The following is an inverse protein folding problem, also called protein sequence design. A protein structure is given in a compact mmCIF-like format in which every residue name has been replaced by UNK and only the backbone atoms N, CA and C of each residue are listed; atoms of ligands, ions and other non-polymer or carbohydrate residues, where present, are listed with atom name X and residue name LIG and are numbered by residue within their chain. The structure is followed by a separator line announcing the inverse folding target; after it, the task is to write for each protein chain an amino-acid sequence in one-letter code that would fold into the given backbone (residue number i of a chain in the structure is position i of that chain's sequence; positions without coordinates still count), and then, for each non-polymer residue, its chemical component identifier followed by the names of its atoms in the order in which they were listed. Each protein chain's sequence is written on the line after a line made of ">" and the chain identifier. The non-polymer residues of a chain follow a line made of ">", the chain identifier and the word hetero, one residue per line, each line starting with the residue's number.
data_IF_201850565111
#
_entry.id   IF_201850565111
#
_cell.length_a   1.000
_cell.length_b   1.000
_cell.length_c   1.000
_cell.angle_alpha   90.00
_cell.angle_beta   90.00
_cell.angle_gamma   90.00
#
_symmetry.space_group_name_H-M   'P 1'
#
loop_
_entity.id
_entity.type
_entity.pdbx_description
1 polymer ?
#
# COMPACT_ATOMS: atom_id res chain seq x y z
N UNK A 1 -29.22 -8.44 39.50
CA UNK A 1 -29.01 -7.68 38.30
C UNK A 1 -28.67 -6.66 38.05
N UNK A 2 -29.02 -5.64 38.73
CA UNK A 2 -28.69 -4.05 38.40
C UNK A 2 -27.74 -3.71 39.03
N UNK A 3 -26.91 -4.36 40.18
CA UNK A 3 -25.41 -3.71 40.54
C UNK A 3 -24.35 -4.34 39.18
N UNK A 4 -24.62 -5.65 39.05
CA UNK A 4 -23.85 -5.98 37.75
C UNK A 4 -23.64 -5.27 36.68
N UNK A 5 -24.58 -4.73 35.90
CA UNK A 5 -25.16 -4.04 35.03
C UNK A 5 -24.26 -2.35 35.19
N UNK A 6 -24.51 -1.80 36.45
CA UNK A 6 -24.00 -0.82 36.57
C UNK A 6 -22.36 -0.64 36.36
N UNK A 7 -21.95 -2.00 37.17
CA UNK A 7 -20.78 -2.04 37.56
C UNK A 7 -19.64 -2.25 36.02
N UNK A 8 -20.68 -3.09 35.03
CA UNK A 8 -20.24 -3.20 33.47
C UNK A 8 -19.95 -1.80 32.54
N UNK A 9 -21.21 -1.04 32.50
CA UNK A 9 -21.35 0.29 32.16
C UNK A 9 -20.20 1.40 32.80
N UNK A 10 -19.85 1.29 33.92
CA UNK A 10 -18.80 2.15 34.27
C UNK A 10 -17.33 1.42 33.95
N UNK A 11 -17.08 0.39 33.73
CA UNK A 11 -16.31 -0.06 33.10
C UNK A 11 -16.09 0.03 31.65
N UNK A 12 -17.02 0.15 31.46
CA UNK A 12 -16.71 0.54 29.57
C UNK A 12 -16.90 1.81 29.25
N UNK A 13 -17.36 2.72 30.30
CA UNK A 13 -16.84 4.01 30.41
C UNK A 13 -15.86 4.41 30.54
N UNK A 14 -15.17 3.88 31.45
CA UNK A 14 -13.39 3.96 31.45
C UNK A 14 -12.66 3.51 30.61
N UNK A 15 -13.27 2.04 29.88
CA UNK A 15 -12.06 2.10 28.73
C UNK A 15 -12.53 2.66 27.58
N UNK A 16 -13.48 3.25 27.40
CA UNK A 16 -13.73 4.06 26.27
C UNK A 16 -12.96 5.56 26.32
N UNK A 17 -13.05 6.06 27.80
CA UNK A 17 -12.72 7.79 28.31
C UNK A 17 -10.76 7.23 28.27
N UNK A 18 -10.13 5.89 28.39
CA UNK A 18 -8.91 5.65 28.38
C UNK A 18 -8.21 5.55 26.89
N UNK A 19 -9.01 5.37 25.67
CA UNK A 19 -8.80 4.78 24.53
C UNK A 19 -8.89 5.92 23.58
N UNK A 20 -9.72 7.38 24.26
CA UNK A 20 -9.81 8.07 23.88
C UNK A 20 -9.15 9.23 23.82
N UNK A 21 -8.31 9.10 25.13
CA UNK A 21 -7.03 9.85 26.10
C UNK A 21 -5.75 9.33 25.19
N UNK A 22 -5.86 8.07 24.46
CA UNK A 22 -4.75 7.95 24.09
C UNK A 22 -5.05 8.02 22.54
N UNK A 23 -5.85 8.52 21.81
CA UNK A 23 -5.93 8.45 20.88
C UNK A 23 -5.42 9.90 20.80
N UNK A 24 -5.84 11.34 21.58
CA UNK A 24 -5.82 12.16 21.35
C UNK A 24 -4.38 12.03 21.58
N UNK A 25 -3.60 11.48 22.71
CA UNK A 25 -2.38 11.92 23.13
C UNK A 25 -1.47 11.72 21.62
N UNK A 26 -1.60 10.32 20.73
CA UNK A 26 -1.48 10.04 19.68
C UNK A 26 -1.32 11.35 18.31
N UNK A 27 -2.61 12.12 18.24
CA UNK A 27 -2.80 12.85 17.42
C UNK A 27 -1.50 13.99 17.85
N UNK A 28 -1.87 14.43 19.43
CA UNK A 28 -0.94 15.56 19.92
C UNK A 28 0.72 15.13 19.81
N UNK A 29 0.93 14.17 19.78
CA UNK A 29 2.54 13.47 19.26
C UNK A 29 2.37 13.53 17.66
N UNK A 30 1.22 13.36 16.87
CA UNK A 30 1.85 13.64 15.37
C UNK A 30 1.38 15.18 14.95
N UNK A 31 1.02 16.55 15.88
CA UNK A 31 0.87 17.64 15.16
C UNK A 31 1.66 18.62 15.93
N UNK A 32 2.79 17.52 16.98
CA UNK A 32 4.07 18.83 17.06
C UNK A 32 5.01 18.37 15.95
N UNK A 33 5.48 17.30 15.22
CA UNK A 33 6.19 17.20 14.09
C UNK A 33 6.50 17.98 13.16
N UNK A 34 5.45 18.89 12.47
CA UNK A 34 5.22 19.30 11.67
C UNK A 34 6.38 21.22 11.19
N UNK A 35 7.01 21.61 12.16
CA UNK A 35 8.18 22.43 11.87
C UNK A 35 9.38 22.38 11.50
N UNK A 36 9.58 21.64 10.93
CA UNK A 36 11.36 21.45 10.12
C UNK A 36 11.22 21.48 8.52
N UNK A 37 12.29 22.04 8.16
CA UNK A 37 12.64 21.07 6.38
C UNK A 37 13.14 19.90 6.84
N UNK A 38 12.37 18.88 7.12
CA UNK A 38 13.12 17.68 6.96
C UNK A 38 14.22 17.04 6.06
N UNK A 39 14.98 16.87 6.22
CA UNK A 39 15.76 16.57 4.99
C UNK A 39 15.18 14.97 4.26
N UNK A 40 14.95 14.82 3.25
CA UNK A 40 14.24 13.79 2.46
C UNK A 40 15.04 12.66 2.70
N UNK A 41 14.34 12.08 4.16
CA UNK A 41 15.02 10.60 4.69
C UNK A 41 14.36 9.39 4.03
N UNK A 42 14.59 8.24 3.72
CA UNK A 42 14.03 7.63 3.11
C UNK A 42 13.43 6.85 4.62
N UNK A 43 11.70 7.16 4.27
CA UNK A 43 10.81 6.58 5.08
C UNK A 43 11.05 5.03 5.21
N UNK A 44 11.74 4.79 5.85
CA UNK A 44 11.72 3.00 6.46
C UNK A 44 10.31 2.66 7.50
N UNK A 45 9.64 3.70 7.57
CA UNK A 45 8.31 3.55 8.45
C UNK A 45 7.50 3.10 7.35
N UNK A 46 6.55 2.28 7.59
CA UNK A 46 5.08 1.82 7.00
C UNK A 46 4.34 3.26 6.93
N UNK A 47 4.63 4.02 5.88
CA UNK A 47 3.72 5.64 5.80
C UNK A 47 2.96 4.97 4.90
N UNK A 48 1.46 4.56 5.31
CA UNK A 48 0.21 3.65 4.55
C UNK A 48 0.27 5.29 3.74
N UNK A 49 -0.48 5.35 2.11
CA UNK A 49 -0.73 6.28 2.05
C UNK A 49 -2.24 6.40 1.80
N UNK A 50 -2.82 7.44 1.16
CA UNK A 50 -4.36 8.07 1.29
C UNK A 50 -5.04 6.53 0.82
N UNK A 51 -6.21 6.55 0.83
CA UNK A 51 -7.58 5.76 0.48
C UNK A 51 -7.32 5.84 -1.01
N UNK A 52 -6.74 6.30 -1.77
CA UNK A 52 -6.41 6.18 -3.78
C UNK A 52 -4.99 5.09 -4.19
N UNK A 53 -4.31 5.27 -2.72
CA UNK A 53 -3.31 4.75 -3.14
C UNK A 53 -2.48 3.90 -1.91
N UNK A 54 -3.29 3.10 -1.62
CA UNK A 54 -2.95 2.23 -0.42
C UNK A 54 -2.15 1.17 -0.47
N UNK A 55 -2.11 0.77 -1.86
CA UNK A 55 -1.51 0.02 -2.77
C UNK A 55 -0.04 0.23 -3.29
N UNK A 56 0.69 1.63 -3.17
CA UNK A 56 1.66 2.21 -3.10
C UNK A 56 2.52 2.18 -2.15
N UNK A 57 3.48 2.04 -1.53
CA UNK A 57 4.52 2.36 -0.85
C UNK A 57 5.51 3.41 -1.08
N UNK A 58 5.24 4.77 -0.01
CA UNK A 58 6.28 5.62 -0.06
C UNK A 58 7.79 5.62 0.18
N UNK A 59 8.97 5.55 -0.56
CA UNK A 59 10.39 5.82 0.22
C UNK A 59 10.90 7.07 0.22
N UNK A 60 10.22 8.00 -0.37
CA UNK A 60 10.67 9.66 0.08
C UNK A 60 9.49 10.39 -0.29
N UNK A 61 9.68 11.85 0.17
CA UNK A 61 8.24 12.51 -0.51
C UNK A 61 8.00 12.34 -1.78
N UNK A 62 9.32 11.97 -2.75
CA UNK A 62 9.15 12.45 -4.36
C UNK A 62 8.87 11.40 -4.80
N UNK A 63 9.27 9.86 -4.28
CA UNK A 63 9.25 8.55 -4.63
C UNK A 63 8.54 7.58 -4.06
N UNK A 64 7.60 6.78 -4.74
CA UNK A 64 6.59 6.12 -4.62
C UNK A 64 6.89 4.75 -5.26
N UNK A 65 6.92 3.37 -4.92
CA UNK A 65 6.76 2.15 -5.37
C UNK A 65 5.49 1.18 -5.36
N UNK A 66 5.72 0.64 -6.43
CA UNK A 66 4.03 -0.28 -6.68
C UNK A 66 4.58 -1.61 -7.72
N UNK A 67 3.32 -2.24 -7.53
CA UNK A 67 3.73 -3.45 -8.59
C UNK A 67 2.97 -3.27 -9.74
N UNK A 68 2.70 -4.07 -10.66
CA UNK A 68 2.02 -3.69 -11.93
C UNK A 68 0.45 -2.75 -11.70
N UNK A 69 0.52 -2.01 -12.77
CA UNK A 69 -0.90 -1.22 -12.09
C UNK A 69 -2.07 -1.48 -13.35
N UNK A 70 -3.16 -1.56 -12.50
CA UNK A 70 -4.42 -1.23 -13.73
C UNK A 70 -4.68 0.04 -14.34
N UNK A 71 -5.56 0.07 -15.08
CA UNK A 71 -6.07 1.54 -15.28
C UNK A 71 -6.92 2.42 -14.24
N UNK A 72 -7.39 1.72 -13.21
CA UNK A 72 -7.97 2.28 -12.10
C UNK A 72 -6.88 2.57 -11.05
N UNK A 73 -5.75 2.07 -10.90
CA UNK A 73 -4.12 2.54 -10.16
C UNK A 73 -3.71 3.79 -10.90
N UNK A 74 -3.70 3.50 -12.22
CA UNK A 74 -3.45 5.06 -12.70
C UNK A 74 -3.46 6.40 -13.03
N UNK A 75 -5.21 6.00 -13.28
CA UNK A 75 -6.20 7.28 -12.77
C UNK A 75 -6.37 7.98 -11.41
N UNK A 76 -6.56 6.89 -9.99
CA UNK A 76 -6.21 7.31 -9.13
C UNK A 76 -4.72 7.58 -8.51
N UNK A 77 -3.50 7.18 -9.15
CA UNK A 77 -2.45 8.00 -8.96
C UNK A 77 -2.79 9.83 -9.56
N UNK A 78 -3.51 10.09 -10.64
CA UNK A 78 -3.54 11.05 -11.21
C UNK A 78 -3.98 12.33 -9.88
N UNK A 79 -5.28 11.20 -9.40
CA UNK A 79 -6.49 11.84 -8.76
C UNK A 79 -5.71 12.67 -7.09
N UNK A 80 -4.39 11.38 -6.91
CA UNK A 80 -3.80 12.06 -5.47
C UNK A 80 -2.75 12.83 -5.65
N UNK A 81 -2.53 13.54 -7.30
CA UNK A 81 -1.68 14.34 -7.39
C UNK A 81 -0.25 14.07 -8.01
N UNK A 82 0.02 12.75 -8.68
CA UNK A 82 1.36 12.17 -9.31
C UNK A 82 1.46 12.71 -9.86
N UNK A 83 2.80 13.02 -10.52
CA UNK A 83 3.28 14.45 -11.61
C UNK A 83 3.54 13.45 -12.68
N UNK A 84 4.33 11.94 -12.13
CA UNK A 84 4.95 10.72 -13.34
C UNK A 84 5.03 9.51 -12.45
N UNK A 85 4.50 8.81 -13.45
CA UNK A 85 4.77 7.00 -13.51
C UNK A 85 5.91 6.87 -14.48
N UNK A 86 6.97 6.03 -13.95
CA UNK A 86 7.76 5.29 -14.69
C UNK A 86 7.60 3.58 -14.03
N UNK A 87 7.63 3.13 -15.38
CA UNK A 87 7.89 1.59 -15.49
C UNK A 87 8.88 1.43 -15.72
N UNK A 88 9.57 0.28 -14.90
CA UNK A 88 11.07 -0.40 -15.35
C UNK A 88 10.93 -1.15 -15.90
N UNK A 89 9.85 -1.89 -16.67
CA UNK A 89 9.84 -3.03 -17.27
C UNK A 89 8.51 -2.89 -18.26
N UNK A 90 8.77 -3.81 -19.50
CA UNK A 90 7.88 -3.37 -20.72
C UNK A 90 7.11 -4.63 -21.33
N UNK A 91 6.29 -4.56 -20.35
CA UNK A 91 4.55 -5.12 -20.55
C UNK A 91 4.30 -5.10 -21.99
N UNK A 92 4.44 -6.43 -22.52
CA UNK A 92 3.77 -6.62 -23.96
C UNK A 92 2.61 -7.23 -24.25
N UNK A 93 2.21 -7.75 -22.95
CA UNK A 93 1.41 -8.72 -23.03
C UNK A 93 0.29 -8.13 -21.82
N UNK A 94 -1.11 -7.85 -21.96
CA UNK A 94 -2.69 -7.80 -21.66
C UNK A 94 -1.96 -8.66 -19.94
N UNK A 95 -2.92 -8.60 -18.70
CA UNK A 95 -3.47 -9.49 -17.54
C UNK A 95 -3.91 -9.40 -16.99
N UNK A 96 -4.53 -10.21 -16.79
CA UNK A 96 -6.14 -10.25 -16.05
C UNK A 96 -5.63 -11.07 -14.17
N UNK A 97 -6.17 -10.23 -13.03
CA UNK A 97 -6.08 -10.89 -11.68
C UNK A 97 -8.16 -10.35 -11.30
N UNK A 98 -8.10 -11.84 -10.91
CA UNK A 98 -9.48 -11.96 -11.27
C UNK A 98 -10.40 -10.91 -12.48
N UNK A 99 -11.22 -10.09 -11.95
CA UNK A 99 -11.68 -8.90 -12.32
C UNK A 99 -11.10 -7.95 -12.92
N UNK A 100 -9.92 -7.56 -12.36
CA UNK A 100 -8.96 -6.66 -12.39
C UNK A 100 -8.17 -6.69 -13.75
N UNK A 101 -8.21 -5.63 -14.48
CA UNK A 101 -7.08 -5.97 -16.31
C UNK A 101 -6.21 -4.97 -15.78
N UNK A 102 -4.97 -5.72 -16.11
CA UNK A 102 -3.70 -4.91 -16.46
C UNK A 102 -3.23 -4.93 -17.72
N UNK A 103 -3.21 -3.20 -17.77
CA UNK A 103 -2.83 -3.23 -19.80
C UNK A 103 -1.55 -3.72 -19.95
N UNK A 104 -1.30 -3.58 -21.27
CA UNK A 104 0.20 -3.65 -21.88
C UNK A 104 0.78 -2.13 -21.22
N UNK A 105 2.15 -1.99 -21.44
CA UNK A 105 2.78 -0.89 -20.92
C UNK A 105 2.39 0.64 -21.91
N UNK A 106 2.07 0.17 -23.22
CA UNK A 106 1.51 1.45 -24.07
C UNK A 106 0.30 1.66 -24.06
N UNK A 107 -0.27 0.79 -23.30
CA UNK A 107 -1.70 1.12 -23.25
C UNK A 107 -1.87 2.01 -21.88
N UNK A 108 -0.90 1.70 -20.94
CA UNK A 108 -1.02 2.11 -19.43
C UNK A 108 -0.26 3.53 -19.90
N UNK A 109 0.74 4.04 -20.55
CA UNK A 109 0.82 5.48 -21.15
C UNK A 109 -0.01 6.31 -21.61
N UNK A 110 -0.76 5.58 -22.22
CA UNK A 110 -2.29 6.44 -23.10
C UNK A 110 -3.14 6.68 -22.05
N UNK A 111 -3.04 5.92 -21.20
CA UNK A 111 -4.36 6.21 -20.23
C UNK A 111 -3.61 7.17 -19.21
N UNK A 112 -2.36 6.94 -19.04
CA UNK A 112 -1.71 8.01 -18.01
C UNK A 112 -1.05 9.58 -19.38
N UNK A 113 -1.09 9.21 -19.80
CA UNK A 113 -0.64 11.01 -20.67
C UNK A 113 -1.93 11.50 -21.29
N UNK A 114 -2.63 10.49 -22.07
CA UNK A 114 -3.90 10.89 -22.43
C UNK A 114 -5.18 11.50 -21.92
N UNK A 115 -5.42 10.22 -20.70
CA UNK A 115 -6.57 10.50 -19.81
C UNK A 115 -6.42 11.50 -18.61
N UNK A 116 -5.45 10.84 -17.69
CA UNK A 116 -5.05 11.11 -16.70
C UNK A 116 -4.32 12.51 -16.36
N UNK A 117 -3.57 12.95 -17.52
CA UNK A 117 -2.31 14.07 -17.47
C UNK A 117 -1.71 13.80 -17.14
N UNK A 118 -0.38 12.48 -16.53
CA UNK A 118 0.40 12.69 -15.90
C UNK A 118 2.15 12.04 -17.14
N UNK A 119 2.51 12.36 -16.78
CA UNK A 119 3.86 11.75 -17.43
C UNK A 119 4.39 10.56 -17.49
N UNK A 120 4.17 9.81 -18.52
CA UNK A 120 4.86 8.33 -18.40
C UNK A 120 6.39 8.11 -19.07
N UNK A 121 7.19 6.97 -18.32
CA UNK A 121 8.42 6.89 -18.51
C UNK A 121 8.79 5.38 -18.38
N UNK A 122 9.07 4.92 -19.57
CA UNK A 122 9.81 3.11 -19.50
C UNK A 122 11.19 3.18 -19.54
N UNK A 123 11.52 2.64 -18.11
CA UNK A 123 13.37 2.27 -18.41
C UNK A 123 13.71 1.12 -19.05
N UNK A 124 13.27 0.33 -18.81
CA UNK A 124 13.64 -0.96 -19.98
C UNK A 124 13.65 -0.78 -21.61
N UNK A 125 12.74 0.16 -22.03
CA UNK A 125 13.00 0.70 -23.85
C UNK A 125 13.63 1.82 -23.65
N UNK A 126 14.58 2.17 -22.63
CA UNK A 126 15.46 3.16 -22.67
C UNK A 126 16.47 2.54 -22.36
N UNK A 127 16.84 1.55 -21.68
CA UNK A 127 17.76 0.95 -21.45
C UNK A 127 17.91 -0.29 -23.20
N UNK A 128 17.33 -0.13 -24.28
CA UNK A 128 17.79 -1.00 -25.20
C UNK A 128 17.82 -2.29 -25.13
N UNK A 129 17.19 -3.36 -24.32
CA UNK A 129 17.24 -4.24 -23.95
C UNK A 129 16.32 -5.09 -24.80
N UNK A 130 16.90 -6.38 -25.59
CA UNK A 130 16.28 -7.30 -25.96
C UNK A 130 15.81 -8.42 -25.37
N UNK A 131 16.70 -8.44 -24.27
CA UNK A 131 16.01 -9.59 -23.23
C UNK A 131 14.90 -9.26 -22.36
N UNK A 132 14.14 -9.58 -21.65
CA UNK A 132 13.25 -9.79 -20.42
C UNK A 132 13.95 -9.86 -19.03
N UNK A 133 15.34 -10.02 -19.36
CA UNK A 133 15.63 -9.84 -17.78
C UNK A 133 15.89 -8.77 -17.22
N UNK A 134 15.12 -8.79 -15.93
CA UNK A 134 15.07 -7.59 -14.92
C UNK A 134 15.98 -7.43 -14.16
N UNK A 135 16.85 -8.17 -14.19
CA UNK A 135 18.86 -7.84 -13.48
C UNK A 135 19.71 -7.24 -14.14
N UNK A 136 19.39 -6.18 -14.74
CA UNK A 136 20.34 -5.12 -15.56
C UNK A 136 20.48 -4.35 -15.08
N UNK A 137 21.88 -3.53 -14.92
CA UNK A 137 22.80 -2.59 -14.79
C UNK A 137 22.05 -1.54 -16.13
N UNK A 138 21.86 -1.45 -16.92
CA UNK A 138 21.54 -0.83 -17.51
C UNK A 138 20.07 -0.07 -17.50
N UNK A 139 19.30 -0.95 -17.09
CA UNK A 139 17.91 -0.55 -16.22
C UNK A 139 18.24 0.47 -15.28
N UNK A 140 19.09 0.50 -14.39
CA UNK A 140 19.55 1.74 -13.18
C UNK A 140 19.93 3.45 -14.14
N UNK A 141 21.01 2.72 -15.11
CA UNK A 141 21.01 3.88 -15.54
C UNK A 141 20.28 4.52 -16.87
N UNK A 142 19.49 3.82 -16.89
CA UNK A 142 18.08 4.15 -17.82
C UNK A 142 16.88 4.89 -16.96
N UNK A 143 17.02 4.09 -15.53
CA UNK A 143 15.86 5.05 -14.55
C UNK A 143 16.61 6.64 -14.40
N UNK A 144 17.91 6.13 -13.85
CA UNK A 144 18.82 7.58 -13.67
C UNK A 144 18.56 8.93 -14.48
N UNK A 145 19.02 8.18 -16.42
CA UNK A 145 18.72 9.12 -17.12
C UNK A 145 17.04 9.81 -17.01
N UNK A 146 15.60 9.03 -17.35
CA UNK A 146 14.82 9.50 -17.18
C UNK A 146 14.19 10.70 -15.75
N UNK A 147 15.33 10.16 -14.83
CA UNK A 147 15.02 10.93 -13.41
C UNK A 147 15.53 12.28 -13.51
N UNK A 148 16.63 11.96 -13.98
CA UNK A 148 17.59 13.29 -13.86
C UNK A 148 17.89 14.00 -15.10
N UNK A 149 17.65 13.49 -16.46
CA UNK A 149 18.34 14.30 -17.34
C UNK A 149 16.93 14.74 -17.82
N UNK A 150 15.83 13.49 -18.11
CA UNK A 150 14.44 13.92 -18.75
C UNK A 150 13.72 14.78 -17.66
N UNK A 151 14.18 14.87 -16.41
CA UNK A 151 13.18 15.91 -15.38
C UNK A 151 11.75 15.38 -15.04
N UNK A 152 11.83 14.22 -14.97
CA UNK A 152 10.54 13.52 -14.56
C UNK A 152 9.71 14.54 -13.33
N UNK A 153 8.87 14.96 -13.51
CA UNK A 153 8.05 15.94 -12.84
C UNK A 153 7.75 14.79 -11.36
N UNK A 154 7.60 15.50 -9.95
CA UNK A 154 7.45 14.84 -8.93
C UNK A 154 6.39 15.27 -8.31
N UNK A 155 5.57 14.47 -7.94
CA UNK A 155 5.82 13.09 -6.95
C UNK A 155 6.15 12.11 -8.53
N UNK A 156 6.93 11.06 -8.29
CA UNK A 156 7.15 10.05 -8.87
C UNK A 156 6.58 8.70 -8.78
N UNK A 157 6.09 7.74 -9.36
CA UNK A 157 5.37 6.55 -9.09
C UNK A 157 5.99 5.82 -9.66
N UNK A 158 6.85 4.60 -9.22
CA UNK A 158 7.79 3.59 -10.10
C UNK A 158 7.08 2.19 -9.76
N UNK A 159 6.82 1.80 -11.00
CA UNK A 159 6.26 0.23 -11.06
C UNK A 159 7.06 -0.78 -11.71
N UNK A 160 7.12 -1.74 -11.19
CA UNK A 160 7.19 -2.93 -12.19
C UNK A 160 5.99 -4.27 -12.10
N UNK A 161 6.27 -5.15 -12.56
CA UNK A 161 5.23 -6.35 -12.33
C UNK A 161 5.10 -6.89 -11.10
N UNK A 162 5.56 -6.81 -9.87
CA UNK A 162 6.06 -7.04 -8.29
C UNK A 162 6.89 -5.75 -7.83
N UNK A 163 6.29 -5.37 -6.62
CA UNK A 163 6.87 -4.15 -6.16
C UNK A 163 8.54 -4.49 -5.35
N UNK A 164 8.75 -5.21 -5.40
CA UNK A 164 10.01 -5.48 -4.81
C UNK A 164 11.13 -5.18 -6.30
N UNK A 165 10.79 -5.82 -7.62
CA UNK A 165 12.07 -5.12 -8.32
C UNK A 165 11.81 -3.23 -8.39
N UNK A 166 11.03 -2.57 -8.43
CA UNK A 166 10.30 -1.40 -8.45
C UNK A 166 11.69 -0.51 -7.31
N UNK A 167 11.42 -1.34 -6.26
CA UNK A 167 12.28 -1.15 -4.91
C UNK A 167 13.54 -1.04 -5.59
N UNK A 168 14.19 -2.09 -6.06
CA UNK A 168 15.66 -2.49 -6.26
C UNK A 168 16.25 -1.31 -7.21
N UNK A 169 15.15 -1.00 -8.24
CA UNK A 169 15.75 0.05 -9.32
C UNK A 169 15.46 1.29 -8.77
N UNK A 170 14.81 2.07 -7.56
CA UNK A 170 14.79 2.90 -7.35
C UNK A 170 15.70 3.39 -6.32
N UNK A 171 16.02 2.24 -5.50
CA UNK A 171 17.00 2.07 -4.18
C UNK A 171 18.76 2.24 -4.59
N UNK A 172 19.10 1.69 -6.06
CA UNK A 172 20.06 1.52 -6.38
C UNK A 172 20.18 3.38 -7.71
N UNK A 173 19.01 3.94 -7.81
CA UNK A 173 19.26 5.33 -8.58
C UNK A 173 19.61 6.08 -6.82
N UNK A 174 18.98 5.74 -6.20
CA UNK A 174 19.73 6.85 -4.72
C UNK A 174 20.84 6.50 -4.77
N UNK A 175 21.49 5.09 -4.60
CA UNK A 175 23.28 4.61 -4.01
C UNK A 175 23.92 5.37 -5.36
N UNK A 176 23.47 5.23 -6.97
CA UNK A 176 23.74 5.98 -7.45
C UNK A 176 23.86 7.64 -7.49
N UNK A 177 23.45 8.34 -7.27
CA UNK A 177 23.01 9.52 -6.72
C UNK A 177 23.98 9.67 -5.24
N UNK A 178 23.96 8.98 -4.49
CA UNK A 178 24.82 8.73 -3.26
C UNK A 178 26.32 9.13 -3.65
N UNK A 179 26.43 8.05 -4.61
CA UNK A 179 27.85 7.74 -4.62
C UNK A 179 28.51 9.11 -5.96
N UNK A 180 27.84 9.49 -6.82
CA UNK A 180 28.05 10.54 -7.64
C UNK A 180 28.20 12.08 -7.20
N UNK A 181 27.11 12.35 -6.27
CA UNK A 181 26.54 13.32 -5.75
C UNK A 181 26.80 13.84 -3.88
N UNK A 182 27.86 14.43 -3.49
CA UNK A 182 27.70 14.35 -1.62
C UNK A 182 26.93 14.95 -1.38
N UNK A 183 26.25 15.86 -1.46
CA UNK A 183 25.07 16.66 -1.10
C UNK A 183 23.43 15.94 -1.04
N UNK A 184 23.25 14.63 -2.11
CA UNK A 184 22.65 14.14 -2.54
C UNK A 184 21.85 13.12 -0.90
N UNK A 185 20.84 13.50 -0.91
CA UNK A 185 19.77 13.01 0.23
C UNK A 185 18.57 12.09 -0.44
N UNK A 186 17.80 11.03 0.08
CA UNK A 186 18.98 10.22 1.04
C UNK A 186 19.82 9.43 1.13
N UNK A 187 20.94 9.34 1.56
CA UNK A 187 22.37 8.88 1.61
C UNK A 187 22.37 7.32 1.90
N UNK A 188 21.97 6.33 0.35
CA UNK A 188 22.16 5.48 0.11
C UNK A 188 23.65 4.34 0.36
N UNK A 189 23.77 3.24 1.18
CA UNK A 189 25.06 2.60 0.82
C UNK A 189 24.62 1.54 1.02
N UNK A 190 25.29 0.18 0.30
CA UNK A 190 25.22 -1.04 -0.23
C UNK A 190 23.93 -2.07 1.08
N UNK A 191 25.05 -1.49 2.17
CA UNK A 191 23.93 -2.27 3.36
C UNK A 191 22.67 -1.82 3.43
N UNK A 192 22.60 -0.24 3.70
CA UNK A 192 21.32 -0.03 3.74
C UNK A 192 19.72 -0.15 2.63
N UNK A 193 20.59 -0.16 1.23
CA UNK A 193 20.01 -0.87 0.01
C UNK A 193 19.45 -2.21 0.77
N UNK A 194 20.25 -3.23 0.56
CA UNK A 194 19.85 -4.47 1.15
C UNK A 194 18.86 -4.60 2.46
N UNK A 195 19.11 -3.87 3.09
CA UNK A 195 18.05 -4.02 4.86
C UNK A 195 16.52 -3.44 4.22
N UNK A 196 17.13 -2.01 3.43
CA UNK A 196 15.08 -1.27 3.24
C UNK A 196 14.85 -2.65 2.01
N UNK A 197 15.46 -3.51 0.80
CA UNK A 197 14.62 -4.32 0.29
C UNK A 197 14.35 -5.37 1.31
N UNK A 198 14.82 -5.88 2.01
CA UNK A 198 14.61 -7.23 3.39
C UNK A 198 13.47 -6.47 3.81
N UNK A 199 13.37 -5.35 4.33
CA UNK A 199 12.03 -4.83 4.87
C UNK A 199 10.91 -4.55 3.58
N UNK A 200 10.71 -4.67 2.52
CA UNK A 200 10.09 -4.32 1.48
C UNK A 200 9.61 -6.13 0.58
N UNK A 201 10.46 -7.01 2.04
CA UNK A 201 9.74 -8.28 1.64
C UNK A 201 10.48 -8.95 0.41
N UNK A 202 11.76 -8.64 -0.21
CA UNK A 202 12.48 -9.70 -0.96
C UNK A 202 14.32 -9.44 -0.33
N UNK A 203 14.82 -10.64 -0.01
CA UNK A 203 16.40 -10.74 0.50
C UNK A 203 17.18 -10.52 -0.73
N UNK A 204 17.55 -9.23 -1.51
CA UNK A 204 18.64 -9.62 -2.65
C UNK A 204 19.82 -10.39 -2.19
N UNK A 205 20.33 -11.03 -1.33
CA UNK A 205 21.59 -11.70 -0.86
C UNK A 205 21.51 -12.90 -1.63
N UNK A 206 20.72 -13.63 -2.19
CA UNK A 206 19.60 -14.56 -2.62
C UNK A 206 19.91 -14.56 -3.75
N UNK A 207 20.47 -13.50 -4.66
CA UNK A 207 20.91 -13.36 -6.23
C UNK A 207 22.11 -12.68 -6.32
N UNK A 208 22.91 -13.43 -6.94
CA UNK A 208 24.77 -13.22 -7.12
C UNK A 208 24.54 -11.76 -8.43
N UNK A 209 23.80 -11.76 -9.61
CA UNK A 209 23.51 -10.57 -10.46
C UNK A 209 22.77 -9.48 -9.59
N UNK A 210 21.57 -9.87 -8.51
CA UNK A 210 21.38 -8.20 -8.02
C UNK A 210 22.81 -7.75 -6.84
N UNK A 211 23.43 -8.97 -6.56
CA UNK A 211 24.47 -8.23 -5.52
C UNK A 211 25.52 -7.55 -6.19
N UNK A 212 26.17 -8.27 -7.71
CA UNK A 212 26.89 -7.20 -8.41
C UNK A 212 26.42 -6.16 -8.95
N UNK A 213 24.97 -5.69 -9.32
CA UNK A 213 25.03 -4.71 -9.45
C UNK A 213 24.38 -3.40 -8.33
N UNK A 214 23.67 -3.98 -7.07
CA UNK A 214 24.78 -2.95 -5.78
C UNK A 214 26.01 -2.60 -5.86
N UNK A 215 26.51 -3.86 -6.38
CA UNK A 215 28.36 -3.26 -5.92
C UNK A 215 28.68 -2.55 -7.08
N UNK A 216 28.37 -2.61 -8.46
CA UNK A 216 28.62 -1.76 -9.24
C UNK A 216 27.83 -0.41 -9.17
N UNK A 217 26.89 -0.09 -8.71
CA UNK A 217 26.23 0.82 -8.04
C UNK A 217 26.42 1.93 -7.25
N UNK A 218 26.66 0.86 -6.40
CA UNK A 218 27.35 1.50 -4.78
C UNK A 218 29.15 1.74 -4.65
N UNK A 219 29.32 1.46 -5.53
CA UNK A 219 31.34 1.19 -5.69
C UNK A 219 32.19 0.63 -3.88
N UNK A 220 30.83 -0.10 -3.38
CA UNK A 220 31.13 -1.44 -2.00
C UNK A 220 31.39 -2.27 -2.17
N UNK A 221 32.34 -3.08 -1.41
CA UNK A 221 32.12 -4.65 -1.83
C UNK A 221 30.57 -5.25 -1.03
N UNK A 222 29.88 -6.42 -1.44
CA UNK A 222 28.52 -6.76 -0.98
C UNK A 222 28.99 -7.62 -0.23
N UNK A 223 30.39 -8.82 -0.83
CA UNK A 223 30.36 -10.32 -0.31
C UNK A 223 30.31 -10.61 1.32
N UNK A 224 30.23 -9.13 2.23
CA UNK A 224 30.23 -9.65 3.81
C UNK A 224 28.91 -8.86 3.99
N UNK A 225 27.46 -8.75 3.03
CA UNK A 225 26.79 -8.22 3.49
C UNK A 225 25.52 -9.10 4.03
N UNK A 226 25.12 -9.47 4.83
CA UNK A 226 24.28 -10.93 5.06
C UNK A 226 23.06 -10.46 6.18
N UNK A 227 21.77 -10.36 5.72
CA UNK A 227 20.58 -10.59 6.62
C UNK A 227 20.50 -11.72 7.40
N UNK A 228 20.09 -11.00 8.53
CA UNK A 228 19.23 -12.11 9.80
C UNK A 228 18.21 -12.60 9.31
N UNK A 229 18.51 -14.46 9.37
CA UNK A 229 16.72 -14.58 8.71
C UNK A 229 15.63 -14.74 10.00
N UNK A 230 15.75 -13.70 11.50
CA UNK A 230 14.63 -13.10 12.25
C UNK A 230 14.44 -12.04 11.60
N UNK A 231 15.00 -11.07 10.76
CA UNK A 231 14.09 -10.08 10.40
C UNK A 231 13.31 -10.17 9.69
N UNK A 232 13.56 -11.52 8.28
CA UNK A 232 12.53 -12.02 7.53
C UNK A 232 11.32 -12.21 7.73
N UNK A 233 10.37 -12.22 6.96
CA UNK A 233 8.96 -12.63 6.85
C UNK A 233 8.65 -14.01 7.07
N UNK A 234 7.91 -14.83 7.96
CA UNK A 234 7.64 -16.50 8.23
C UNK A 234 6.62 -16.28 6.97
N UNK A 235 6.71 -17.04 5.97
CA UNK A 235 5.92 -18.23 4.75
C UNK A 235 6.50 -17.88 3.65
N UNK A 236 6.28 -18.39 2.48
CA UNK A 236 7.25 -18.39 1.45
C UNK A 236 6.09 -17.65 0.45
N UNK A 237 6.99 -16.61 -0.20
CA UNK A 237 6.11 -16.48 -1.26
C UNK A 237 5.22 -15.51 -1.15
N UNK A 238 4.88 -14.92 0.60
CA UNK A 238 3.95 -13.59 0.87
C UNK A 238 4.02 -12.60 -0.21
N UNK A 239 5.35 -12.17 -0.65
CA UNK A 239 5.13 -11.11 -1.92
C UNK A 239 4.50 -11.16 -2.98
N UNK A 240 4.01 -12.24 -3.59
CA UNK A 240 3.10 -12.79 -4.21
C UNK A 240 1.88 -11.59 -3.90
N UNK A 241 1.58 -11.23 -2.89
CA UNK A 241 0.83 -10.55 -2.57
C UNK A 241 1.11 -9.19 -2.17
N UNK A 242 1.39 -7.97 -2.90
CA UNK A 242 2.83 -7.15 -2.74
C UNK A 242 1.90 -6.21 -2.02
N UNK A 243 0.88 -5.91 -2.05
CA UNK A 243 -0.42 -5.05 -1.38
C UNK A 243 0.10 -4.94 0.10
N UNK A 244 0.26 -6.30 0.83
CA UNK A 244 0.66 -6.91 1.94
C UNK A 244 1.89 -6.37 2.14
N UNK A 245 1.77 -6.17 3.70
CA UNK A 245 3.11 -5.57 4.37
C UNK A 245 3.51 -6.63 5.71
N UNK A 246 4.62 -6.99 5.45
CA UNK A 246 5.15 -7.74 7.28
C UNK A 246 5.25 -6.60 8.02
N UNK A 247 5.00 -7.05 9.06
CA UNK A 247 5.20 -6.30 10.47
C UNK A 247 5.97 -7.04 11.36
N UNK A 248 5.74 -8.01 11.49
CA UNK A 248 6.31 -8.76 12.37
C UNK A 248 6.21 -10.47 12.72
N UNK A 249 7.32 -10.84 12.41
CA UNK A 249 7.28 -12.94 12.07
C UNK A 249 5.78 -12.73 11.13
N UNK A 250 4.69 -13.58 11.45
CA UNK A 250 3.58 -13.88 10.68
C UNK A 250 2.43 -13.06 10.47
N UNK A 251 2.55 -11.72 11.05
CA UNK A 251 1.60 -10.50 11.10
C UNK A 251 1.66 -9.57 10.24
N UNK A 252 1.02 -9.96 9.08
CA UNK A 252 1.10 -9.04 7.79
C UNK A 252 -0.04 -8.06 7.91
N UNK A 253 0.04 -6.73 7.34
CA UNK A 253 -0.79 -5.55 7.09
C UNK A 253 -1.56 -5.04 5.62
N UNK A 254 -2.57 -4.36 5.51
CA UNK A 254 -2.97 -4.14 3.90
C UNK A 254 -4.12 -3.06 4.24
N UNK A 255 -4.11 -2.36 2.88
CA UNK A 255 -5.04 -1.50 2.91
C UNK A 255 -6.29 -2.44 2.60
N UNK A 256 -7.78 -1.76 2.33
CA UNK A 256 -8.56 -2.67 1.52
C UNK A 256 -8.11 -3.72 0.08
N UNK A 257 -8.72 -4.86 0.79
CA UNK A 257 -8.78 -6.12 -0.16
C UNK A 257 -9.81 -5.98 -1.12
N UNK A 258 -9.32 -5.85 -2.66
CA UNK A 258 -10.23 -5.87 -3.46
C UNK A 258 -10.56 -7.07 -4.24
N UNK A 259 -11.78 -7.88 -4.82
CA UNK A 259 -12.04 -9.07 -5.03
C UNK A 259 -11.11 -9.50 -6.24
N UNK A 260 -10.35 -9.03 -7.25
CA UNK A 260 -9.49 -9.35 -7.72
C UNK A 260 -8.36 -9.69 -7.08
N UNK A 261 -8.02 -9.16 -5.82
CA UNK A 261 -6.75 -9.93 -4.91
C UNK A 261 -6.77 -11.20 -4.41
N UNK A 262 -7.67 -12.13 -4.14
CA UNK A 262 -8.48 -13.19 -3.47
C UNK A 262 -7.45 -14.16 -4.25
N UNK A 263 -7.11 -14.52 -5.26
CA UNK A 263 -6.19 -15.49 -5.95
C UNK A 263 -4.84 -15.07 -5.01
N UNK A 264 -4.19 -13.86 -5.34
CA UNK A 264 -3.24 -13.97 -4.47
C UNK A 264 -3.01 -14.13 -3.06
N UNK A 265 -3.94 -13.48 -2.77
CA UNK A 265 -4.00 -13.70 -0.91
C UNK A 265 -3.91 -15.34 -0.35
N UNK A 266 -4.66 -16.09 -1.37
CA UNK A 266 -4.93 -17.60 -1.28
C UNK A 266 -3.45 -18.13 -1.54
N UNK A 267 -2.63 -17.88 -2.60
CA UNK A 267 -1.00 -17.70 -3.06
C UNK A 267 -0.26 -17.81 -1.86
N UNK A 268 -0.31 -16.26 -1.49
CA UNK A 268 0.56 -16.34 -0.14
C UNK A 268 0.76 -16.89 0.88
N UNK A 269 -0.40 -17.97 0.63
CA UNK A 269 -0.53 -18.57 2.12
C UNK A 269 -1.18 -17.92 3.41
N UNK A 270 -2.02 -17.02 3.15
CA UNK A 270 -2.64 -16.24 4.43
C UNK A 270 -3.76 -17.45 4.67
N UNK A 271 -3.85 -17.35 6.28
CA UNK A 271 -4.62 -18.31 6.54
C UNK A 271 -5.97 -17.86 7.76
N UNK A 272 -5.61 -16.50 8.08
CA UNK A 272 -6.34 -15.75 8.60
C UNK A 272 -6.23 -14.51 8.06
N UNK A 273 -7.51 -13.77 7.87
CA UNK A 273 -7.99 -12.24 7.53
C UNK A 273 -8.72 -11.76 8.60
N UNK A 274 -8.36 -10.51 8.96
CA UNK A 274 -8.38 -10.05 10.32
C UNK A 274 -9.16 -8.45 9.33
N UNK A 275 -10.28 -8.19 9.08
CA UNK A 275 -11.29 -7.24 8.47
C UNK A 275 -11.48 -5.88 9.87
N UNK A 276 -10.68 -5.06 9.73
CA UNK A 276 -10.98 -3.92 10.88
C UNK A 276 -11.89 -2.69 10.01
N UNK A 277 -12.63 -3.04 8.76
CA UNK A 277 -13.27 -2.10 8.58
C UNK A 277 -14.72 -1.90 9.16
N UNK A 278 -15.49 -0.75 8.85
CA UNK A 278 -16.65 -0.90 9.23
C UNK A 278 -17.62 -1.48 8.59
N UNK A 279 -18.51 -2.38 8.85
CA UNK A 279 -19.76 -2.94 8.23
C UNK A 279 -20.92 -2.45 7.79
N UNK A 280 -21.84 -2.80 7.64
CA UNK A 280 -23.10 -3.03 7.19
C UNK A 280 -23.57 -2.04 8.44
N UNK A 281 -23.80 -2.34 9.54
CA UNK A 281 -23.93 -1.63 10.49
C UNK A 281 -23.34 -1.68 12.18
N UNK A 282 -23.48 -0.99 12.92
CA UNK A 282 -22.81 -0.95 14.21
C UNK A 282 -23.86 -0.63 15.02
N UNK A 283 -24.32 -1.75 16.47
CA UNK A 283 -25.23 -1.59 17.13
C UNK A 283 -26.54 -0.82 16.67
N UNK A 284 -27.11 -1.87 15.12
CA UNK A 284 -28.24 -1.36 14.50
C UNK A 284 -28.09 0.32 13.52
N UNK A 285 -26.89 0.90 14.04
CA UNK A 285 -27.04 2.30 13.02
C UNK A 285 -26.48 1.70 12.05
N UNK A 286 -26.45 2.37 10.44
CA UNK A 286 -25.75 1.76 9.48
C UNK A 286 -24.40 2.57 9.89
N UNK A 287 -23.41 1.89 9.43
CA UNK A 287 -22.14 2.31 10.03
C UNK A 287 -20.99 1.86 8.66
N UNK A 288 -21.76 1.99 7.23
CA UNK A 288 -21.12 1.50 6.20
C UNK A 288 -20.11 1.83 5.87
N UNK A 289 -18.85 1.70 5.30
CA UNK A 289 -17.94 2.56 4.84
C UNK A 289 -17.91 2.83 3.22
N UNK A 290 -17.45 4.27 2.85
CA UNK A 290 -17.44 4.49 1.50
C UNK A 290 -16.80 3.75 0.80
N UNK A 291 -16.73 3.27 -0.89
CA UNK A 291 -16.16 2.63 -1.49
C UNK A 291 -15.14 3.74 -2.10
N UNK A 292 -13.89 3.50 -2.83
CA UNK A 292 -13.02 4.93 -3.06
C UNK A 292 -13.60 4.62 -4.88
N UNK A 293 -13.86 5.91 -5.17
CA UNK A 293 -14.65 6.08 -6.99
C UNK A 293 -13.25 7.10 -7.04
N UNK A 294 -13.73 6.62 -8.60
CA UNK A 294 -12.69 7.25 -9.53
C UNK A 294 -13.54 9.20 -9.95
N UNK A 295 -12.43 9.94 -9.84
CA UNK A 295 -13.04 11.31 -10.09
C UNK A 295 -13.70 11.87 -8.68
N UNK A 296 -14.38 11.05 -7.87
CA UNK A 296 -14.71 12.06 -6.64
C UNK A 296 -13.97 11.96 -5.40
N UNK A 297 -13.85 12.95 -5.02
CA UNK A 297 -12.80 13.24 -3.59
C UNK A 297 -13.25 12.35 -2.52
N UNK A 298 -12.37 11.43 -1.87
CA UNK A 298 -12.68 10.93 -1.02
C UNK A 298 -13.05 11.13 0.38
N UNK A 299 -14.28 10.65 1.49
CA UNK A 299 -14.00 11.11 2.66
C UNK A 299 -15.32 12.60 2.72
N UNK A 300 -15.72 12.78 1.53
CA UNK A 300 -16.96 13.41 1.35
C UNK A 300 -18.68 12.88 1.44
N UNK A 301 -18.83 12.41 2.10
CA UNK A 301 -20.14 12.00 2.41
C UNK A 301 -21.27 12.10 1.11
N UNK A 302 -20.51 11.01 0.15
CA UNK A 302 -21.50 10.59 -1.21
C UNK A 302 -22.53 10.22 -0.53
N UNK A 303 -22.84 9.82 0.67
CA UNK A 303 -24.15 9.00 0.77
C UNK A 303 -25.35 10.08 1.44
N UNK A 304 -26.81 9.90 1.31
CA UNK A 304 -27.47 10.07 1.81
C UNK A 304 -27.56 9.61 3.51
N UNK A 305 -28.71 9.92 4.05
CA UNK A 305 -28.97 9.11 5.79
C UNK A 305 -29.68 7.65 5.10
N UNK A 306 -28.91 7.20 5.67
CA UNK A 306 -29.42 5.71 5.32
C UNK A 306 -28.26 5.20 4.19
N UNK A 307 -27.11 5.55 3.89
CA UNK A 307 -25.96 4.82 3.57
C UNK A 307 -25.86 5.00 1.69
N UNK A 308 -27.53 4.98 1.46
CA UNK A 308 -27.28 5.62 0.16
C UNK A 308 -26.52 6.09 -0.68
N UNK A 309 -25.58 6.28 -2.23
CA UNK A 309 -25.14 6.90 -2.72
C UNK A 309 -25.89 7.76 -3.54
N UNK A 310 -25.84 9.15 -3.80
CA UNK A 310 -26.60 9.94 -4.30
C UNK A 310 -25.63 10.42 -5.60
N UNK A 311 -26.60 10.65 -6.63
CA UNK A 311 -26.14 11.49 -8.28
C UNK A 311 -25.64 12.88 -7.61
N UNK A 312 -26.60 13.67 -6.73
CA UNK A 312 -26.01 14.74 -6.67
C UNK A 312 -24.98 15.08 -5.80
N UNK A 313 -24.24 14.34 -4.79
CA UNK A 313 -23.40 13.95 -3.82
C UNK A 313 -22.35 13.60 -4.38
N UNK A 314 -22.14 13.36 -5.35
CA UNK A 314 -21.20 12.56 -6.22
C UNK A 314 -21.01 13.82 -7.40
N UNK A 315 -21.89 14.38 -8.32
CA UNK A 315 -21.78 15.76 -8.91
C UNK A 315 -21.01 16.61 -8.01
N UNK A 316 -21.24 16.77 -6.94
CA UNK A 316 -20.88 18.38 -6.35
C UNK A 316 -19.68 17.79 -5.10
N UNK A 317 -18.72 16.47 -5.43
CA UNK A 317 -17.62 16.03 -4.54
C UNK A 317 -16.37 15.39 -5.94
N UNK A 318 -17.10 15.55 -7.30
CA UNK A 318 -16.12 15.60 -8.32
C UNK A 318 -14.76 16.33 -8.36
N UNK A 319 -14.13 15.49 -8.49
CA UNK A 319 -12.33 16.16 -8.83
C UNK A 319 -11.92 17.06 -9.62
N UNK A 320 -12.98 17.26 -10.69
CA UNK A 320 -12.48 17.65 -12.14
C UNK A 320 -13.74 16.81 -12.85
N UNK A 321 -14.40 18.19 -13.14
CA UNK A 321 -15.23 18.02 -13.76
C UNK A 321 -15.69 17.93 -15.90
N UNK A 322 -13.84 18.90 -15.80
CA UNK A 322 -13.65 18.43 -17.36
C UNK A 322 -12.75 17.32 -17.76
N UNK A 323 -12.98 16.02 -17.37
CA UNK A 323 -12.34 15.00 -17.41
C UNK A 323 -13.33 14.37 -18.28
N UNK A 324 -12.96 13.30 -19.41
CA UNK A 324 -14.00 12.92 -20.31
C UNK A 324 -14.72 11.89 -20.06
N UNK A 325 -15.89 10.91 -19.97
CA UNK A 325 -16.80 9.99 -19.49
C UNK A 325 -15.50 8.88 -19.98
N UNK A 326 -14.91 8.71 -20.90
CA UNK A 326 -13.61 7.71 -21.15
C UNK A 326 -12.72 7.27 -19.60
N UNK A 327 -12.75 8.37 -19.38
CA UNK A 327 -11.72 8.56 -17.57
C UNK A 327 -12.19 7.34 -16.73
N UNK A 328 -13.83 7.16 -16.97
CA UNK A 328 -14.59 6.27 -16.14
C UNK A 328 -14.16 4.83 -16.79
N UNK A 329 -14.80 4.90 -17.56
CA UNK A 329 -15.13 3.78 -18.86
C UNK A 329 -15.48 4.25 -20.15
N UNK A 330 -15.06 3.88 -21.09
CA UNK A 330 -15.06 3.70 -22.63
C UNK A 330 -17.16 4.12 -23.07
N UNK A 331 -17.83 3.14 -21.59
CA UNK A 331 -19.28 2.95 -21.90
C UNK A 331 -19.81 3.65 -20.98
N UNK A 332 -19.06 4.86 -20.40
CA UNK A 332 -19.32 5.54 -19.40
C UNK A 332 -20.44 6.48 -20.07
N UNK A 333 -21.19 6.89 -19.46
CA UNK A 333 -22.17 7.79 -19.69
C UNK A 333 -22.39 9.33 -18.91
N UNK A 334 -20.98 9.18 -17.80
CA UNK A 334 -20.86 10.27 -16.87
C UNK A 334 -19.00 10.12 -16.43
N UNK A 335 -18.81 11.66 -16.40
CA UNK A 335 -16.89 11.16 -15.89
C UNK A 335 -16.65 10.76 -14.29
N UNK A 336 -17.54 10.28 -13.57
CA UNK A 336 -17.63 9.69 -12.19
C UNK A 336 -17.94 8.42 -12.08
N UNK A 337 -17.13 7.93 -11.26
CA UNK A 337 -17.66 6.78 -11.06
C UNK A 337 -18.97 6.64 -9.75
N UNK A 338 -20.00 5.86 -10.14
CA UNK A 338 -21.28 5.68 -8.93
C UNK A 338 -20.98 4.29 -8.24
N UNK A 339 -19.78 3.53 -8.32
CA UNK A 339 -19.88 2.51 -7.72
C UNK A 339 -18.51 1.37 -7.84
N UNK A 340 -18.07 0.51 -6.93
CA UNK A 340 -16.57 0.21 -6.94
C UNK A 340 -16.94 -1.10 -6.78
N UNK A 341 -17.08 -1.85 -7.49
CA UNK A 341 -17.12 -3.59 -7.24
C UNK A 341 -16.14 -4.56 -6.40
N UNK A 342 -14.55 -3.58 -7.60
CA UNK A 342 -13.80 -4.59 -6.99
C UNK A 342 -13.56 -4.35 -5.40
N UNK A 343 -14.25 -3.46 -4.33
CA UNK A 343 -13.79 -2.95 -3.53
C UNK A 343 -15.37 -3.92 -2.46
N UNK A 344 -15.54 -4.68 -3.18
CA UNK A 344 -16.91 -5.89 -2.75
C UNK A 344 -17.91 -4.22 -2.43
N UNK A 345 -18.13 -3.60 -3.68
CA UNK A 345 -19.05 -1.81 -3.64
C UNK A 345 -20.51 -2.37 -3.94
N UNK A 346 -21.32 -2.23 -3.52
CA UNK A 346 -22.81 -2.24 -3.52
C UNK A 346 -23.35 -1.02 -3.98
N UNK A 347 -25.26 -0.24 -3.80
CA UNK A 347 -25.15 0.76 -4.06
C UNK A 347 -25.13 1.64 -3.07
N UNK A 348 -24.95 1.16 -1.69
CA UNK A 348 -24.45 1.36 -0.53
C UNK A 348 -23.48 1.59 0.02
N UNK A 349 -22.41 0.95 -0.57
CA UNK A 349 -21.12 1.27 -0.26
C UNK A 349 -20.51 -0.19 -0.08
N UNK A 350 -19.48 -0.28 0.99
CA UNK A 350 -18.68 -1.02 1.37
C UNK A 350 -19.25 -2.08 1.65
N UNK A 351 -19.64 -3.42 1.10
CA UNK A 351 -20.30 -4.54 1.63
C UNK A 351 -19.46 -5.83 2.32
N UNK A 352 -19.30 -5.90 3.32
CA UNK A 352 -18.25 -6.89 4.51
C UNK A 352 -19.23 -8.15 4.53
N UNK A 353 -20.06 -8.37 4.47
CA UNK A 353 -20.80 -9.43 4.12
C UNK A 353 -20.48 -10.47 2.55
N UNK A 354 -20.71 -9.58 1.51
CA UNK A 354 -20.01 -9.77 0.40
C UNK A 354 -18.09 -10.35 -0.04
N UNK A 355 -17.53 -9.17 1.02
CA UNK A 355 -15.90 -9.63 1.15
C UNK A 355 -16.14 -10.94 1.82
N UNK A 356 -16.71 -10.98 3.02
CA UNK A 356 -16.51 -12.11 3.80
C UNK A 356 -17.29 -13.92 3.24
N UNK A 357 -18.06 -13.62 2.15
CA UNK A 357 -18.45 -14.96 1.07
C UNK A 357 -17.17 -14.92 0.78
N UNK A 358 -16.62 -14.29 0.11
CA UNK A 358 -15.41 -14.61 -0.99
C UNK A 358 -14.26 -14.67 -0.44
N UNK A 359 -13.95 -14.42 0.62
CA UNK A 359 -12.77 -14.83 1.67
C UNK A 359 -12.74 -16.37 2.01
N UNK A 360 -14.04 -16.58 2.76
CA UNK A 360 -14.61 -18.45 3.24
C UNK A 360 -14.09 -19.31 1.77
N UNK A 361 -14.57 -18.58 0.90
CA UNK A 361 -14.91 -19.69 -0.40
C UNK A 361 -13.45 -20.04 -0.37
N UNK A 362 -12.42 -19.33 -0.31
CA UNK A 362 -10.93 -19.78 -0.77
C UNK A 362 -10.45 -20.74 0.73
N UNK A 363 -11.10 -21.21 1.24
CA UNK A 363 -10.89 -21.37 2.77
C UNK A 363 -10.61 -20.83 3.60
N UNK A 364 -10.30 -19.58 3.22
CA UNK A 364 -9.23 -18.42 4.69
C UNK A 364 -10.25 -18.35 5.42
N UNK A 365 -9.66 -18.52 6.96
CA UNK A 365 -10.66 -18.06 8.21
C UNK A 365 -10.45 -16.46 8.01
N UNK A 366 -12.45 -15.96 8.16
CA UNK A 366 -12.49 -14.58 8.14
C UNK A 366 -13.21 -14.08 9.65
N UNK A 367 -12.46 -13.09 10.08
CA UNK A 367 -12.70 -11.97 11.24
C UNK A 367 -12.86 -10.84 10.56
N UNK A 368 -14.43 -10.55 11.13
CA UNK A 368 -14.75 -9.18 11.01
C UNK A 368 -14.25 -8.70 12.42
N UNK A 369 -13.85 -7.53 12.71
CA UNK A 369 -13.50 -7.14 14.19
C UNK A 369 -13.22 -5.77 14.03
N UNK A 370 -14.23 -4.36 13.56
CA UNK A 370 -14.09 -3.02 13.39
C UNK A 370 -13.39 -2.23 14.79
N UNK A 371 -13.88 -3.33 16.19
CA UNK A 371 -13.07 -3.08 17.39
C UNK A 371 -12.01 -3.86 17.52
N UNK A 372 -11.34 -3.46 19.06
CA UNK A 372 -10.13 -3.93 19.72
C UNK A 372 -10.15 -5.15 19.87
N UNK A 373 -11.16 -5.69 20.98
CA UNK A 373 -10.87 -6.58 22.33
C UNK A 373 -10.73 -8.18 21.67
N UNK A 374 -10.56 -8.34 20.82
CA UNK A 374 -10.87 -9.94 20.33
C UNK A 374 -9.69 -10.41 19.38
N UNK A 375 -8.55 -9.14 19.19
CA UNK A 375 -7.47 -9.86 18.05
C UNK A 375 -6.32 -10.32 18.39
N UNK A 376 -6.07 -10.04 19.75
CA UNK A 376 -5.07 -10.57 20.18
C UNK A 376 -5.20 -11.93 20.70
N UNK A 377 -6.19 -13.04 20.70
CA UNK A 377 -6.15 -14.30 20.92
C UNK A 377 -6.57 -15.04 19.95
N UNK A 378 -6.74 -14.55 18.76
CA UNK A 378 -6.99 -15.31 17.42
C UNK A 378 -5.88 -15.36 16.64
N UNK A 379 -4.94 -14.23 17.34
CA UNK A 379 -3.26 -14.27 17.03
C UNK A 379 -2.91 -15.40 17.34
N UNK A 380 -2.46 -15.73 18.34
CA UNK A 380 -1.90 -16.02 19.47
C UNK A 380 -2.49 -17.75 18.78
N UNK A 381 -3.90 -18.11 18.81
CA UNK A 381 -3.56 -18.67 18.07
C UNK A 381 -3.65 -19.55 16.51
N UNK A 382 -2.91 -19.03 15.83
CA UNK A 382 -2.46 -18.76 14.55
C UNK A 382 -0.80 -18.58 14.49
N UNK A 383 -0.25 -18.55 15.19
CA UNK A 383 1.34 -17.95 15.46
C UNK A 383 2.36 -19.00 14.51
N UNK A 384 2.37 -19.26 13.81
CA UNK A 384 3.10 -20.35 12.87
C UNK A 384 2.53 -20.02 11.50
N UNK A 385 1.44 -19.71 11.30
CA UNK A 385 0.68 -19.66 9.82
C UNK A 385 0.72 -17.87 9.41
N UNK A 386 0.34 -17.50 8.49
CA UNK A 386 0.96 -15.70 7.51
C UNK A 386 -1.02 -15.23 8.13
N UNK A 387 -1.00 -14.42 9.05
CA UNK A 387 -1.87 -13.59 9.22
C UNK A 387 -2.09 -12.25 9.01
N UNK A 388 -3.24 -11.87 8.00
CA UNK A 388 -3.56 -10.74 7.30
C UNK A 388 -4.51 -9.79 7.82
N UNK A 389 -4.10 -8.92 8.71
CA UNK A 389 -4.85 -7.64 9.26
C UNK A 389 -5.13 -6.46 8.00
N UNK A 390 -6.10 -6.11 7.94
CA UNK A 390 -6.63 -5.20 6.84
C UNK A 390 -7.53 -4.16 7.39
N UNK A 391 -7.51 -2.77 6.69
CA UNK A 391 -8.41 -1.70 6.73
C UNK A 391 -8.42 -0.63 6.02
N UNK A 392 -8.97 0.17 5.51
CA UNK A 392 -9.39 0.97 4.62
C UNK A 392 -8.63 1.64 3.84
N UNK A 393 -7.37 2.00 4.53
CA UNK A 393 -5.70 1.97 4.12
C UNK A 393 -4.67 1.70 4.72
N UNK A 394 -5.24 0.44 6.05
CA UNK A 394 -4.22 -0.11 6.46
C UNK A 394 -3.77 0.73 7.73
N UNK A 395 -4.07 2.15 7.94
CA UNK A 395 -3.45 2.64 8.84
C UNK A 395 -3.57 2.33 10.26
N UNK A 396 -4.99 1.68 10.29
CA UNK A 396 -5.58 1.13 11.74
C UNK A 396 -5.11 -0.10 11.97
N UNK A 397 -5.11 -1.07 10.52
CA UNK A 397 -4.43 -2.20 10.34
C UNK A 397 -3.13 -2.51 11.63
N UNK A 398 -2.23 -1.57 10.50
CA UNK A 398 -1.13 -1.27 11.44
C UNK A 398 -0.61 -0.90 12.85
N UNK A 399 -1.34 -0.04 12.98
CA UNK A 399 -1.68 0.28 14.88
C UNK A 399 -1.92 -1.43 15.43
N UNK A 400 -3.05 -1.65 14.90
CA UNK A 400 -3.41 -3.02 15.63
C UNK A 400 -2.06 -4.04 15.60
N UNK A 401 -1.62 -4.51 14.24
CA UNK A 401 -0.43 -5.44 14.20
C UNK A 401 0.98 -5.34 15.32
N UNK A 402 0.31 -3.40 15.15
CA UNK A 402 2.07 -3.73 16.12
C UNK A 402 1.75 -3.18 17.24
N UNK A 403 0.65 -2.71 18.10
CA UNK A 403 0.42 -2.99 19.10
C UNK A 403 0.17 -4.76 19.88
N UNK A 404 -0.32 -5.59 19.03
CA UNK A 404 -0.33 -6.97 19.07
C UNK A 404 1.06 -7.65 19.18
N UNK A 405 1.82 -7.14 17.96
CA UNK A 405 3.27 -7.57 18.35
C UNK A 405 4.05 -7.58 19.68
N UNK A 406 3.75 -6.23 20.13
CA UNK A 406 4.47 -5.62 21.24
C UNK A 406 3.75 -6.64 22.40
N UNK A 407 2.51 -6.68 22.75
CA UNK A 407 1.58 -7.72 23.50
C UNK A 407 2.35 -9.13 23.79
N UNK A 408 2.33 -9.54 22.49
CA UNK A 408 2.41 -11.12 22.18
C UNK A 408 4.13 -11.49 22.61
N UNK A 409 4.67 -10.44 21.82
CA UNK A 409 6.14 -10.94 22.15
C UNK A 409 7.02 -10.15 23.35
N UNK A 410 6.14 -9.28 23.62
CA UNK A 410 7.09 -8.67 24.83
C UNK A 410 7.76 -7.28 24.26
N UNK A 411 7.55 -7.19 23.38
CA UNK A 411 8.80 -6.07 22.47
C UNK A 411 8.43 -4.37 23.21
N UNK A 412 9.64 -3.75 23.41
CA UNK A 412 9.28 -2.23 23.62
C UNK A 412 8.32 -1.51 23.37
N UNK A 413 7.95 -0.53 24.15
CA UNK A 413 6.67 0.19 23.08
C UNK A 413 7.45 1.32 22.31
N UNK A 414 9.09 1.47 22.51
CA UNK A 414 10.10 2.24 21.48
C UNK A 414 10.20 1.13 20.30
N UNK A 415 10.38 -0.32 20.19
CA UNK A 415 10.16 -0.66 18.77
C UNK A 415 9.14 -0.10 18.12
N UNK A 416 7.63 -0.40 18.30
CA UNK A 416 6.28 -0.04 17.81
C UNK A 416 6.80 1.77 17.83
N UNK A 417 7.06 2.34 18.67
CA UNK A 417 7.10 3.96 18.67
C UNK A 417 7.86 4.20 16.96
N UNK A 418 8.75 3.50 16.64
CA UNK A 418 9.74 3.59 15.71
C UNK A 418 8.96 3.30 14.51
N UNK A 419 7.77 2.46 14.43
CA UNK A 419 7.37 2.21 13.40
C UNK A 419 6.09 2.30 12.76
N UNK A 420 5.64 3.52 14.24
CA UNK A 420 3.89 4.26 14.17
C UNK A 420 4.53 5.62 13.16
N UNK A 421 5.67 5.87 13.87
CA UNK A 421 6.21 7.48 13.56
C UNK A 421 6.12 7.54 11.59
N UNK A 422 5.77 9.07 11.36
CA UNK A 422 5.74 9.26 9.89
C UNK A 422 6.84 9.87 9.62
#
# INVERSE_FOLDING_TARGET
>A
MSKMMKKVKSRVKLLSDEVLGLTKEVENLMEVSTTKQKSDKITLNYDMPGRKTWWARKVTNNFYIAGRLSERMVKYASEVGFKSIISVFNFTNEYHHGDEFFPTTEDTKIVAESLAGIKFGIAHRSANLETNDWRNIRIVHAFTELVNVQQFPKPILVHSGVGYSASFYLLNYFANETRHNPSFEPKITARKLIKIGANFGFDFTNDEKLMEIVSETTGEKTSAITINSQDMPIGHDWYNYWEAMHVYKNIFIAGQIWSSHLQRIKEAGFSTIFNLRNGPAENSIPSQEEVTLLNIRDGTGTYEMGGRQSKKRLEETRIDASKPNEYISNTSMVNYESMNSLEFGDSIGYNEMKERMAIEALGIKYIHQPTVNDIKQAILMNSTQPVLIHSRTGHTAKLWALVTATNIWNLPESWAAVRLRK
#
